data_IF_853078979736
#
_entry.id   IF_853078979736
#
_cell.length_a   1.000
_cell.length_b   1.000
_cell.length_c   1.000
_cell.angle_alpha   90.00
_cell.angle_beta   90.00
_cell.angle_gamma   90.00
#
_symmetry.space_group_name_H-M   'P 1'
#
loop_
_entity.id
_entity.type
_entity.pdbx_description
1 polymer ?
#
# COMPACT_ATOMS: atom_id res chain seq x y z
N UNK A 1 -2.80 -15.65 -20.62
CA UNK A 1 -3.50 -14.73 -19.83
C UNK A 1 -2.23 -13.44 -20.06
N UNK A 2 -2.71 -12.48 -20.72
CA UNK A 2 -1.27 -11.03 -20.43
C UNK A 2 -1.91 -10.40 -19.48
N UNK A 3 -1.09 -10.22 -18.13
CA UNK A 3 -1.34 -9.18 -17.79
C UNK A 3 -0.95 -8.07 -17.91
N UNK A 4 -2.14 -6.81 -17.52
CA UNK A 4 -2.31 -5.63 -18.53
C UNK A 4 -1.34 -5.00 -16.90
N UNK A 5 -0.03 -4.53 -17.79
CA UNK A 5 0.67 -3.15 -17.14
C UNK A 5 -0.05 -2.54 -17.63
N UNK A 6 -0.46 -1.25 -16.59
CA UNK A 6 -0.77 0.02 -16.56
C UNK A 6 0.58 0.75 -16.35
N UNK A 7 0.85 1.85 -17.38
CA UNK A 7 1.96 2.64 -17.23
C UNK A 7 1.56 3.64 -16.02
N UNK A 8 2.97 4.02 -15.44
CA UNK A 8 2.99 4.90 -14.39
C UNK A 8 1.86 5.07 -13.11
N UNK A 9 1.53 3.63 -12.48
CA UNK A 9 0.88 3.04 -11.50
C UNK A 9 1.49 3.65 -9.80
N UNK A 10 0.94 4.04 -9.58
CA UNK A 10 1.09 4.80 -8.28
C UNK A 10 0.23 4.26 -7.33
N UNK A 11 1.22 3.53 -5.86
CA UNK A 11 0.90 3.10 -4.81
C UNK A 11 1.35 3.90 -3.53
N UNK A 12 0.48 3.32 -2.46
CA UNK A 12 1.04 4.53 -1.23
C UNK A 12 1.15 3.49 -0.69
N UNK A 13 2.81 4.00 0.39
CA UNK A 13 2.97 2.93 1.64
C UNK A 13 3.21 3.50 2.78
N UNK A 14 2.97 3.35 3.90
CA UNK A 14 2.94 3.80 4.94
C UNK A 14 4.55 3.39 5.92
N UNK A 15 4.66 2.16 5.16
CA UNK A 15 6.26 2.16 5.80
C UNK A 15 7.32 2.21 5.12
N UNK A 16 8.22 3.52 5.51
CA UNK A 16 9.59 4.14 4.84
C UNK A 16 10.38 3.03 4.61
N UNK A 17 10.53 1.75 5.25
CA UNK A 17 11.53 1.01 5.23
C UNK A 17 11.25 -0.20 4.08
N UNK A 18 9.60 -0.43 3.04
CA UNK A 18 9.32 -0.82 2.34
C UNK A 18 9.82 0.09 1.14
N UNK A 19 9.25 0.86 1.23
CA UNK A 19 9.88 2.14 0.07
C UNK A 19 11.35 1.95 -0.50
N UNK A 20 12.82 2.12 0.79
CA UNK A 20 13.57 2.38 1.12
C UNK A 20 14.13 0.92 0.07
N UNK A 21 13.76 0.03 0.67
CA UNK A 21 14.06 -1.47 -0.15
C UNK A 21 13.32 -1.41 -1.33
N UNK A 22 12.47 -0.94 -2.22
CA UNK A 22 12.05 -0.99 -2.86
C UNK A 22 12.74 -0.12 -4.05
N UNK A 23 13.62 1.06 -3.58
CA UNK A 23 14.16 2.32 -4.42
C UNK A 23 15.87 1.43 -4.17
N UNK A 24 16.10 0.17 -3.52
CA UNK A 24 17.46 -0.12 -3.52
C UNK A 24 18.51 0.78 -2.66
N UNK A 25 17.77 1.63 -1.66
CA UNK A 25 18.46 2.40 -0.35
C UNK A 25 18.99 1.64 0.73
N UNK A 26 19.28 -0.34 0.60
CA UNK A 26 19.51 -0.60 1.97
C UNK A 26 18.99 -1.80 2.12
N UNK A 27 19.47 -2.59 0.92
CA UNK A 27 19.58 -4.24 0.77
C UNK A 27 20.30 -4.67 1.86
N UNK A 28 19.50 -5.74 2.72
CA UNK A 28 19.82 -6.50 3.70
C UNK A 28 19.35 -7.86 3.09
N UNK A 29 20.38 -8.69 3.02
CA UNK A 29 20.49 -10.22 2.54
C UNK A 29 19.54 -11.30 3.35
N UNK A 30 19.01 -10.60 4.28
CA UNK A 30 17.84 -11.42 5.65
C UNK A 30 16.98 -12.05 5.58
N UNK A 31 16.46 -11.71 4.52
CA UNK A 31 14.85 -12.00 4.12
C UNK A 31 14.39 -12.50 2.89
N UNK A 32 14.65 -14.18 2.66
CA UNK A 32 14.67 -15.23 1.34
C UNK A 32 13.37 -15.23 0.95
N UNK A 33 12.41 -15.09 2.08
CA UNK A 33 10.58 -15.33 1.13
C UNK A 33 10.30 -13.63 0.92
N UNK A 34 10.95 -12.26 1.06
CA UNK A 34 11.08 -11.23 0.75
C UNK A 34 11.44 -10.90 -0.42
N UNK A 35 12.78 -11.53 -0.91
CA UNK A 35 13.32 -11.53 -2.01
C UNK A 35 12.59 -11.49 -3.39
N UNK A 36 12.44 -12.48 -3.44
CA UNK A 36 11.20 -12.98 -4.81
C UNK A 36 10.21 -11.69 -5.10
N UNK A 37 9.80 -11.80 -4.03
CA UNK A 37 8.71 -10.68 -4.38
C UNK A 37 8.99 -8.91 -4.55
N UNK A 38 10.24 -8.73 -3.89
CA UNK A 38 10.89 -7.93 -4.09
C UNK A 38 11.54 -7.72 -5.05
N UNK A 39 12.14 -8.36 -5.77
CA UNK A 39 12.75 -8.29 -7.52
C UNK A 39 11.42 -8.18 -8.50
N UNK A 40 10.65 -8.85 -8.39
CA UNK A 40 9.34 -7.98 -8.94
C UNK A 40 8.95 -6.64 -8.53
N UNK A 41 8.61 -6.14 -7.63
CA UNK A 41 8.23 -4.64 -7.26
C UNK A 41 9.49 -3.56 -7.82
N UNK A 42 10.85 -4.28 -7.37
CA UNK A 42 11.88 -3.01 -7.35
C UNK A 42 12.21 -3.51 -9.04
N UNK A 43 12.06 -4.59 -9.92
CA UNK A 43 12.23 -4.08 -11.52
C UNK A 43 11.36 -3.36 -11.89
N UNK A 44 10.00 -3.33 -11.30
CA UNK A 44 8.64 -2.50 -12.04
C UNK A 44 8.88 -0.78 -11.53
N UNK A 45 9.29 -0.53 -10.31
CA UNK A 45 9.98 0.13 -9.64
C UNK A 45 11.28 1.09 -11.08
N UNK A 46 12.27 0.41 -11.33
CA UNK A 46 12.94 0.70 -12.14
C UNK A 46 12.78 0.82 -13.25
N UNK A 47 12.33 -0.15 -13.36
CA UNK A 47 11.19 0.27 -15.37
C UNK A 47 10.38 1.38 -15.27
N UNK A 48 9.95 2.02 -14.22
CA UNK A 48 9.67 2.94 -14.02
C UNK A 48 7.76 2.74 -14.23
N UNK A 49 7.28 2.01 -14.45
CA UNK A 49 5.83 1.04 -14.27
C UNK A 49 5.35 1.46 -12.65
N UNK A 50 5.94 1.39 -11.83
CA UNK A 50 5.04 1.51 -10.78
C UNK A 50 5.96 2.61 -10.06
N UNK A 51 5.39 3.50 -9.22
CA UNK A 51 5.69 4.89 -8.36
C UNK A 51 5.63 4.32 -7.14
N UNK A 52 6.16 4.35 -6.06
CA UNK A 52 5.90 4.26 -4.77
C UNK A 52 5.95 5.40 -4.02
N UNK A 53 5.01 5.91 -3.30
CA UNK A 53 5.11 7.29 -2.45
C UNK A 53 4.57 6.89 -0.80
N UNK A 54 5.38 7.79 0.14
CA UNK A 54 5.05 7.43 1.06
C UNK A 54 3.55 8.34 1.68
N UNK A 55 3.03 7.36 2.46
CA UNK A 55 1.71 8.06 2.61
C UNK A 55 1.55 8.10 4.30
N UNK A 56 0.97 8.77 5.13
CA UNK A 56 1.30 8.21 6.64
C UNK A 56 0.01 8.10 7.00
N UNK A 57 0.49 6.39 8.14
CA UNK A 57 -0.57 5.36 8.49
C UNK A 57 -1.99 5.76 8.97
N UNK A 58 -2.22 6.86 9.36
CA UNK A 58 -3.74 7.71 9.81
C UNK A 58 -3.81 8.34 8.24
N UNK A 59 -3.54 7.95 7.04
CA UNK A 59 -3.99 8.51 5.76
C UNK A 59 -3.96 6.89 5.23
N UNK A 60 -3.78 5.88 5.34
CA UNK A 60 -3.47 5.07 4.56
C UNK A 60 -5.11 4.15 4.60
N UNK A 61 -5.76 4.28 3.30
CA UNK A 61 -6.85 3.81 3.04
C UNK A 61 -7.42 2.58 3.08
N UNK A 62 -5.85 1.80 2.81
CA UNK A 62 -5.84 0.44 2.90
C UNK A 62 -5.97 -0.03 4.43
N UNK A 63 -5.70 0.69 5.11
CA UNK A 63 -6.18 -0.04 6.58
C UNK A 63 -7.24 -0.40 7.23
N UNK A 64 -8.65 0.36 6.03
CA UNK A 64 -9.80 -0.42 6.66
C UNK A 64 -10.00 -1.65 6.44
N UNK A 65 -9.37 -2.24 5.52
CA UNK A 65 -9.70 -3.79 5.11
C UNK A 65 -8.50 -4.79 5.37
N UNK A 66 -7.83 -4.22 6.12
CA UNK A 66 -6.33 -5.11 6.74
C UNK A 66 -6.53 -4.63 8.80
N UNK A 67 -6.68 -4.26 8.52
CA UNK A 67 -6.48 -3.47 10.60
C UNK A 67 -7.61 -3.37 11.11
N UNK A 68 -7.72 -3.95 12.40
CA UNK A 68 -8.60 -3.50 13.70
C UNK A 68 -8.45 -2.31 13.98
N UNK A 69 -9.17 -0.98 13.04
CA UNK A 69 -8.76 0.38 13.54
C UNK A 69 -9.96 0.46 14.61
N UNK A 70 -10.23 1.56 16.12
CA UNK A 70 -11.09 2.06 16.24
C UNK A 70 -11.90 2.35 15.57
N UNK A 71 -13.51 2.70 15.41
CA UNK A 71 -14.27 3.46 15.12
C UNK A 71 -14.08 4.59 14.24
N UNK A 72 -13.82 5.49 15.10
CA UNK A 72 -13.31 7.03 14.61
C UNK A 72 -12.34 6.87 13.05
N UNK A 73 -11.17 6.18 13.74
CA UNK A 73 -10.01 5.66 12.03
C UNK A 73 -10.83 4.99 11.19
N UNK A 74 -11.36 4.03 11.60
CA UNK A 74 -12.33 3.33 10.51
C UNK A 74 -13.33 4.15 9.53
N UNK A 75 -14.33 4.76 10.14
CA UNK A 75 -15.32 5.87 9.83
C UNK A 75 -14.51 6.78 8.71
N UNK A 76 -13.38 7.23 9.56
CA UNK A 76 -12.79 8.19 8.95
C UNK A 76 -12.32 7.96 7.08
N UNK A 77 -11.51 6.74 7.37
CA UNK A 77 -11.04 6.05 6.42
C UNK A 77 -11.99 5.48 5.15
N UNK A 78 -12.57 4.82 5.29
CA UNK A 78 -14.04 4.32 4.77
C UNK A 78 -14.79 5.52 4.26
N UNK A 79 -14.75 6.52 5.04
CA UNK A 79 -15.48 7.81 3.94
C UNK A 79 -14.09 8.94 2.61
N UNK A 80 -13.04 8.31 3.28
CA UNK A 80 -11.98 8.38 2.09
C UNK A 80 -11.88 7.66 1.00
N UNK A 81 -12.18 6.34 0.94
CA UNK A 81 -12.43 5.22 0.22
C UNK A 81 -13.69 5.91 -1.06
N UNK A 82 -14.74 6.68 -0.79
CA UNK A 82 -15.51 6.86 -1.23
C UNK A 82 -16.96 5.81 -1.51
N UNK A 83 -16.71 4.53 -0.37
CA UNK A 83 -17.55 3.97 -0.33
C UNK A 83 -18.83 4.46 -0.07
N UNK A 84 -19.96 4.00 -0.85
CA UNK A 84 -21.29 4.53 -0.90
C UNK A 84 -21.88 3.68 0.27
N UNK A 85 -23.15 3.64 0.45
CA UNK A 85 -23.82 3.19 1.72
C UNK A 85 -23.79 2.71 2.87
N UNK A 86 -21.84 3.03 3.16
CA UNK A 86 -21.27 2.70 4.44
C UNK A 86 -22.18 3.03 5.65
N UNK A 87 -22.68 2.22 6.56
CA UNK A 87 -23.58 2.62 8.20
C UNK A 87 -22.17 2.37 9.13
N UNK A 88 -22.02 3.84 9.19
CA UNK A 88 -20.92 3.59 11.13
C UNK A 88 -21.32 2.24 11.97
N UNK A 89 -19.98 1.72 12.84
CA UNK A 89 -20.82 0.83 13.48
C UNK A 89 -21.15 1.15 14.17
N UNK A 90 -22.80 0.85 14.98
CA UNK A 90 -23.46 1.49 16.07
C UNK A 90 -24.89 1.94 15.46
N UNK A 91 -24.93 2.61 13.96
CA UNK A 91 -26.15 2.60 13.79
C UNK A 91 -27.58 2.10 14.12
N UNK A 92 -27.82 0.89 15.08
CA UNK A 92 -28.92 0.34 15.12
C UNK A 92 -29.09 0.40 16.53
#
# INVERSE_FOLDING_TARGET
MKAKFYPNVKIFEDKRSTTAIANNDGYQSRAKHIDVRYHFVRDQVKEGKLQLEYVDSKEQVADFLTKPLSTKQFDKLVRQANIKNFLPRGAL
#
